data_IF_176078250906
#
_entry.id   IF_176078250906
#
_cell.length_a   1.000
_cell.length_b   1.000
_cell.length_c   1.000
_cell.angle_alpha   90.00
_cell.angle_beta   90.00
_cell.angle_gamma   90.00
#
_symmetry.space_group_name_H-M   'P 1'
#
loop_
_entity.id
_entity.type
_entity.pdbx_description
1 polymer ?
#
# COMPACT_ATOMS: atom_id res chain seq x y z
N UNK A 1 7.98 0.78 1.08
CA UNK A 1 8.06 1.14 1.96
C UNK A 1 6.90 0.07 2.90
N UNK A 2 5.81 -0.26 2.60
CA UNK A 2 5.42 -1.20 3.33
C UNK A 2 5.56 -2.50 4.14
N UNK A 3 6.66 -2.93 3.27
CA UNK A 3 7.40 -4.29 4.02
C UNK A 3 8.40 -3.55 4.65
N UNK A 4 9.11 -2.66 4.76
CA UNK A 4 10.08 -1.69 5.74
C UNK A 4 9.40 -1.77 7.21
N UNK A 5 8.26 -1.03 6.87
CA UNK A 5 7.73 -0.51 8.26
C UNK A 5 6.98 -2.03 8.96
N UNK A 6 6.44 -2.64 7.93
CA UNK A 6 5.56 -3.98 8.46
C UNK A 6 6.98 -4.86 9.26
N UNK A 7 8.40 -5.03 8.25
CA UNK A 7 9.51 -5.40 8.88
C UNK A 7 9.87 -5.55 10.36
N UNK A 8 9.81 -4.23 10.20
CA UNK A 8 10.26 -3.34 11.37
C UNK A 8 9.34 -3.65 12.92
N UNK A 9 7.97 -3.84 12.59
CA UNK A 9 6.95 -4.26 13.24
C UNK A 9 6.53 -5.91 13.88
N UNK A 10 7.07 -6.55 12.75
CA UNK A 10 6.40 -8.07 12.55
C UNK A 10 7.61 -8.72 12.98
N UNK A 11 9.18 -8.59 12.45
CA UNK A 11 10.07 -9.48 12.42
C UNK A 11 10.43 -9.79 14.56
N UNK A 12 10.34 -8.97 14.86
CA UNK A 12 10.33 -8.71 16.53
C UNK A 12 9.69 -9.97 17.10
N UNK A 13 8.36 -9.78 16.72
CA UNK A 13 7.08 -10.55 17.07
C UNK A 13 7.64 -11.94 16.36
N UNK A 14 8.19 -12.47 14.93
CA UNK A 14 8.34 -13.14 14.21
C UNK A 14 9.67 -14.11 15.40
N UNK A 15 10.55 -13.25 15.48
CA UNK A 15 11.86 -13.60 16.19
C UNK A 15 11.70 -14.24 17.27
N UNK A 16 10.56 -13.80 18.27
CA UNK A 16 10.33 -14.05 20.01
C UNK A 16 9.23 -15.37 19.60
N UNK A 17 9.27 -15.54 18.55
CA UNK A 17 8.00 -16.70 19.07
C UNK A 17 8.86 -18.00 17.78
N UNK A 18 10.25 -17.97 17.34
CA UNK A 18 11.06 -18.57 16.59
C UNK A 18 10.27 -18.96 15.13
N UNK A 19 9.57 -17.82 14.57
CA UNK A 19 9.26 -18.17 13.50
C UNK A 19 10.64 -17.74 12.59
N UNK A 20 10.32 -18.65 11.39
CA UNK A 20 11.66 -18.61 10.12
C UNK A 20 11.81 -16.91 9.60
N UNK A 21 12.51 -16.05 9.22
CA UNK A 21 12.40 -15.40 8.90
C UNK A 21 12.12 -15.39 7.61
N UNK A 22 12.61 -15.77 6.58
CA UNK A 22 11.96 -16.20 5.26
C UNK A 22 9.96 -16.57 5.30
N UNK A 23 9.47 -17.16 6.70
CA UNK A 23 8.26 -17.44 6.46
C UNK A 23 7.87 -16.16 6.86
N UNK A 24 8.12 -15.17 8.18
CA UNK A 24 7.70 -14.25 8.49
C UNK A 24 8.13 -13.03 7.17
N UNK A 25 8.82 -13.30 5.94
CA UNK A 25 9.10 -11.94 4.99
C UNK A 25 7.87 -12.63 3.71
N UNK A 26 7.87 -14.01 3.78
CA UNK A 26 6.71 -14.25 3.04
C UNK A 26 5.29 -14.12 3.28
N UNK A 27 5.28 -14.37 4.81
CA UNK A 27 3.52 -13.34 5.31
C UNK A 27 3.73 -11.81 5.22
N UNK A 28 4.77 -11.19 5.25
CA UNK A 28 4.60 -9.59 5.42
C UNK A 28 4.26 -9.24 3.89
N UNK A 29 5.37 -9.78 3.26
CA UNK A 29 4.95 -9.79 1.62
C UNK A 29 3.26 -9.58 0.85
N UNK A 30 2.90 -11.28 1.53
CA UNK A 30 1.91 -12.10 0.64
C UNK A 30 0.68 -11.08 1.46
N UNK A 31 0.86 -10.55 2.58
CA UNK A 31 -0.36 -9.83 3.21
C UNK A 31 -0.60 -8.65 3.39
N UNK A 32 0.51 -7.86 3.17
CA UNK A 32 0.67 -6.11 2.94
C UNK A 32 0.17 -5.41 2.47
N UNK A 33 0.21 -5.77 0.86
CA UNK A 33 -0.68 -5.22 -0.20
C UNK A 33 -2.03 -6.17 -0.45
N UNK A 34 -2.30 -7.05 -0.05
CA UNK A 34 -3.70 -7.08 -0.24
C UNK A 34 -4.63 -6.96 0.83
N UNK A 35 -4.05 -6.53 2.25
CA UNK A 35 -5.17 -6.37 3.00
C UNK A 35 -5.29 -4.91 2.79
N UNK A 36 -4.46 -3.92 2.31
CA UNK A 36 -4.51 -2.32 2.28
C UNK A 36 -5.53 -2.39 0.80
N UNK A 37 -5.95 -3.16 -0.03
CA UNK A 37 -6.64 -2.97 -0.92
C UNK A 37 -8.30 -3.25 -0.65
N UNK A 38 -7.83 -4.73 0.08
CA UNK A 38 -9.25 -4.71 0.98
C UNK A 38 -10.21 -3.99 1.82
N UNK A 39 -9.17 -3.37 2.85
CA UNK A 39 -9.47 -2.25 3.59
C UNK A 39 -10.37 -1.08 3.32
N UNK A 40 -11.17 -0.67 3.37
CA UNK A 40 -11.77 0.50 3.02
C UNK A 40 -11.46 2.12 3.25
N UNK A 41 -10.50 2.14 4.33
CA UNK A 41 -9.57 2.80 4.90
C UNK A 41 -8.45 2.71 5.04
N UNK A 42 -8.01 2.94 3.94
CA UNK A 42 -6.45 2.80 3.67
C UNK A 42 -6.19 4.20 2.76
N UNK A 43 -4.43 4.44 2.63
CA UNK A 43 -3.92 5.29 1.13
C UNK A 43 -4.07 4.74 0.72
N UNK A 44 -4.60 3.46 -0.16
CA UNK A 44 -4.54 2.97 -1.14
C UNK A 44 -5.97 3.55 -1.72
N UNK A 45 -6.73 3.20 -0.79
CA UNK A 45 -8.50 3.33 -1.04
C UNK A 45 -8.17 5.16 -1.68
N UNK A 46 -7.84 6.01 -0.61
CA UNK A 46 -7.72 7.26 -0.78
C UNK A 46 -7.54 7.90 -2.29
N UNK A 47 -6.39 6.95 -2.44
CA UNK A 47 -5.81 7.33 -3.99
C UNK A 47 -6.99 6.67 -5.09
N UNK A 48 -7.27 5.48 -4.87
CA UNK A 48 -8.23 5.16 -5.62
C UNK A 48 -9.45 5.91 -6.03
N UNK A 49 -10.10 6.55 -4.90
CA UNK A 49 -11.14 7.42 -4.99
C UNK A 49 -11.19 8.47 -5.58
N UNK A 50 -9.59 9.30 -5.31
CA UNK A 50 -9.23 10.24 -5.93
C UNK A 50 -9.14 9.97 -7.55
N UNK A 51 -8.77 8.60 -8.18
CA UNK A 51 -8.39 8.63 -9.74
C UNK A 51 -10.01 8.21 -10.26
N UNK A 52 -10.68 7.61 -9.62
CA UNK A 52 -12.11 7.57 -9.66
C UNK A 52 -13.12 8.85 -10.13
N UNK A 53 -12.74 9.71 -9.83
CA UNK A 53 -13.23 10.95 -10.01
C UNK A 53 -12.86 11.25 -11.34
N UNK A 54 -13.47 10.69 -12.07
CA UNK A 54 -13.41 11.25 -14.10
C UNK A 54 -15.05 11.64 -14.46
N UNK A 55 -14.95 12.46 -15.40
CA UNK A 55 -16.01 12.71 -16.32
C UNK A 55 -16.95 11.36 -16.68
N UNK A 56 -18.07 11.60 -15.92
CA UNK A 56 -19.12 10.18 -17.23
C UNK A 56 -18.99 9.00 -15.78
N UNK A 57 -17.87 9.04 -14.73
CA UNK A 57 -18.73 8.14 -14.12
C UNK A 57 -18.39 8.00 -12.51
N UNK A 58 -17.69 9.18 -11.75
CA UNK A 58 -17.71 9.57 -10.68
C UNK A 58 -17.66 11.31 -10.89
N UNK A 59 -18.20 12.40 -10.05
CA UNK A 59 -18.13 13.54 -10.02
C UNK A 59 -17.75 14.31 -8.73
N UNK A 60 -17.67 13.37 -7.78
CA UNK A 60 -17.22 14.03 -6.66
C UNK A 60 -16.21 12.65 -5.86
N UNK A 61 -15.28 12.46 -4.47
CA UNK A 61 -14.49 12.12 -4.43
C UNK A 61 -15.14 10.53 -3.23
N UNK A 62 -16.57 11.15 -3.05
CA UNK A 62 -17.26 9.96 -2.42
C UNK A 62 -18.26 9.58 -2.97
N UNK A 63 -18.46 10.06 -4.35
CA UNK A 63 -18.82 9.03 -5.04
C UNK A 63 -17.23 8.01 -5.75
N UNK A 64 -16.56 8.40 -6.32
CA UNK A 64 -15.03 7.82 -5.78
C UNK A 64 -14.72 6.34 -5.16
N UNK A 65 -14.85 7.05 -4.29
CA UNK A 65 -14.65 5.93 -2.76
C UNK A 65 -15.81 5.03 -2.91
N UNK A 66 -17.24 4.96 -3.19
CA UNK A 66 -18.29 4.09 -2.84
C UNK A 66 -18.02 3.16 -4.13
N UNK A 67 -17.49 3.96 -5.38
CA UNK A 67 -16.91 3.13 -6.61
C UNK A 67 -15.69 1.98 -6.16
N UNK A 68 -14.91 2.35 -5.70
CA UNK A 68 -14.06 1.91 -5.02
C UNK A 68 -14.29 0.90 -4.51
N UNK A 69 -15.06 1.03 -3.32
CA UNK A 69 -15.56 0.03 -2.19
C UNK A 69 -16.45 -1.18 -2.84
N UNK A 70 -17.26 -1.28 -4.16
CA UNK A 70 -18.01 -1.78 -5.00
C UNK A 70 -17.23 -2.87 -5.48
N UNK A 71 -15.99 -2.46 -5.92
CA UNK A 71 -15.22 -3.08 -6.23
C UNK A 71 -13.86 -4.46 -5.56
N UNK A 72 -13.76 -4.06 -4.36
CA UNK A 72 -13.22 -4.96 -3.08
C UNK A 72 -13.92 -6.24 -3.47
N UNK A 73 -14.78 -6.79 -3.56
CA UNK A 73 -15.39 -8.23 -3.34
C UNK A 73 -14.73 -8.86 -4.66
N UNK A 74 -14.48 -7.99 -5.61
CA UNK A 74 -14.04 -8.67 -7.46
C UNK A 74 -12.30 -8.19 -6.59
N UNK A 75 -11.38 -8.77 -6.45
CA UNK A 75 -10.30 -8.34 -5.80
C UNK A 75 -9.77 -9.66 -5.58
N UNK A 76 -9.87 -10.36 -6.80
CA UNK A 76 -9.70 -11.36 -6.21
C UNK A 76 -8.24 -12.15 -6.23
N UNK A 77 -7.12 -11.32 -6.29
CA UNK A 77 -5.73 -11.74 -5.93
C UNK A 77 -6.13 -10.97 -4.20
N UNK A 78 -6.67 -10.13 -3.84
CA UNK A 78 -6.37 -9.81 -2.76
C UNK A 78 -6.97 -10.98 -2.02
N UNK A 79 -8.22 -11.63 -2.22
CA UNK A 79 -8.97 -12.49 -1.74
C UNK A 79 -7.70 -13.69 -1.20
N UNK A 80 -7.15 -14.30 -2.50
CA UNK A 80 -6.63 -15.46 -2.52
C UNK A 80 -5.65 -15.60 -1.83
N UNK A 81 -4.70 -14.12 -2.13
CA UNK A 81 -3.60 -13.97 -1.33
C UNK A 81 -3.23 -14.06 0.32
N UNK A 82 -4.58 -13.50 0.91
CA UNK A 82 -5.09 -13.31 2.23
C UNK A 82 -4.97 -15.04 2.70
N UNK A 83 -6.14 -15.40 2.00
CA UNK A 83 -6.49 -16.62 2.07
C UNK A 83 -5.22 -18.03 2.35
N UNK A 84 -4.49 -17.81 1.05
CA UNK A 84 -3.24 -18.75 0.76
C UNK A 84 -2.59 -18.46 2.01
N UNK A 85 -2.32 -16.84 2.56
CA UNK A 85 -1.46 -16.89 3.64
C UNK A 85 -1.84 -17.30 4.68
N UNK A 86 -3.22 -17.38 5.01
CA UNK A 86 -3.79 -17.75 6.28
C UNK A 86 -3.50 -19.36 6.11
N UNK A 87 -4.02 -20.24 5.69
CA UNK A 87 -3.76 -21.27 5.41
C UNK A 87 -2.55 -21.84 4.98
N UNK A 88 -1.31 -20.73 4.94
CA UNK A 88 0.43 -20.83 5.08
C UNK A 88 0.35 -20.68 6.27
N UNK A 89 0.03 -20.30 7.11
CA UNK A 89 0.35 -19.79 8.21
C UNK A 89 -0.32 -21.01 9.10
N UNK A 90 -1.43 -21.43 9.16
CA UNK A 90 -1.65 -22.62 9.75
C UNK A 90 -0.84 -24.02 9.15
N UNK A 91 -0.03 -24.23 8.02
CA UNK A 91 0.67 -25.22 7.99
C UNK A 91 -0.18 -26.12 7.09
N UNK A 92 -1.52 -25.67 6.43
CA UNK A 92 -1.89 -26.33 5.47
C UNK A 92 -1.31 -26.51 3.88
N UNK A 93 -0.73 -25.49 3.68
CA UNK A 93 0.25 -25.18 2.61
C UNK A 93 2.00 -25.96 2.94
N UNK A 94 2.15 -26.74 1.80
CA UNK A 94 3.74 -26.96 1.34
C UNK A 94 4.40 -25.82 1.54
N UNK A 95 5.73 -25.93 1.97
CA UNK A 95 6.88 -25.22 2.33
C UNK A 95 7.93 -25.25 0.93
N UNK A 96 8.26 -24.08 0.23
CA UNK A 96 9.18 -24.87 -1.31
C UNK A 96 10.22 -23.61 -0.80
N UNK A 97 11.63 -24.32 -1.53
CA UNK A 97 12.68 -23.28 -1.61
C UNK A 97 13.50 -23.17 -0.62
N UNK A 98 13.53 -22.04 -0.13
CA UNK A 98 14.06 -21.07 0.88
C UNK A 98 13.30 -21.64 2.26
N UNK A 99 12.12 -21.28 2.09
CA UNK A 99 11.30 -21.43 3.18
C UNK A 99 11.56 -23.17 4.07
N UNK A 100 11.51 -24.07 3.37
CA UNK A 100 11.77 -25.11 3.74
C UNK A 100 13.16 -25.53 4.00
N UNK A 101 13.81 -24.90 3.82
CA UNK A 101 15.44 -25.14 4.26
C UNK A 101 15.82 -24.01 4.85
N UNK A 102 15.20 -23.00 5.98
CA UNK A 102 15.76 -21.76 6.13
C UNK A 102 17.18 -21.32 6.57
N UNK A 103 18.20 -20.41 5.73
CA UNK A 103 19.72 -20.26 5.81
C UNK A 103 19.54 -19.93 7.71
N UNK A 104 20.14 -20.49 8.51
CA UNK A 104 20.54 -19.71 9.84
C UNK A 104 21.73 -19.06 9.82
N UNK A 105 22.19 -18.85 9.05
CA UNK A 105 23.88 -18.09 9.04
C UNK A 105 23.59 -16.30 8.99
N UNK A 106 21.96 -16.58 8.02
CA UNK A 106 21.55 -14.85 8.39
C UNK A 106 21.04 -14.75 9.51
N UNK A 107 20.59 -15.38 10.61
CA UNK A 107 20.25 -15.13 11.89
C UNK A 107 21.33 -14.20 12.87
N UNK A 108 22.77 -14.85 12.50
CA UNK A 108 23.82 -14.17 13.61
C UNK A 108 24.43 -12.50 13.38
N UNK A 109 24.00 -12.47 11.52
CA UNK A 109 23.92 -10.70 11.23
C UNK A 109 23.34 -9.79 12.33
N UNK A 110 22.65 -10.03 12.96
CA UNK A 110 21.20 -9.17 13.72
C UNK A 110 21.37 -8.77 14.91
N UNK A 111 21.93 -10.27 16.09
CA UNK A 111 22.12 -10.54 17.36
C UNK A 111 22.83 -9.28 17.97
N UNK A 112 22.89 -8.12 17.34
CA UNK A 112 23.85 -6.85 17.50
C UNK A 112 22.84 -5.47 17.66
N UNK A 113 22.16 -5.44 17.37
CA UNK A 113 21.07 -4.35 18.01
C UNK A 113 20.61 -4.82 19.11
N UNK A 114 21.10 -3.94 20.02
CA UNK A 114 20.79 -4.49 21.56
C UNK A 114 19.08 -3.41 21.44
N UNK A 115 18.68 -4.43 22.26
CA UNK A 115 17.22 -3.97 22.26
C UNK A 115 17.82 -2.59 23.43
N UNK A 116 16.93 -1.31 23.10
CA UNK A 116 17.87 -0.08 24.28
C UNK A 116 16.59 0.15 25.12
N UNK A 117 16.57 -0.49 26.33
CA UNK A 117 15.53 -1.09 27.60
C UNK A 117 15.56 -0.11 28.42
N UNK A 118 16.16 1.25 27.98
CA UNK A 118 15.70 2.49 28.58
C UNK A 118 14.78 3.27 28.12
N UNK A 119 14.05 2.49 27.13
CA UNK A 119 13.21 3.67 26.70
C UNK A 119 11.29 3.11 27.02
N UNK A 120 10.74 4.22 27.95
CA UNK A 120 9.33 3.83 28.34
C UNK A 120 8.63 3.28 27.40
N UNK A 121 8.33 1.93 27.56
CA UNK A 121 7.44 1.26 26.81
C UNK A 121 5.51 2.09 26.45
N UNK A 122 5.56 2.26 25.61
CA UNK A 122 3.94 2.59 25.45
C UNK A 122 2.95 1.38 25.63
N UNK A 123 1.74 1.82 26.10
CA UNK A 123 1.00 1.25 26.47
C UNK A 123 0.09 0.90 24.55
N UNK A 124 -0.98 0.03 24.75
CA UNK A 124 -1.98 -0.47 23.86
C UNK A 124 -2.67 0.83 23.60
N UNK A 125 -2.78 1.67 24.75
CA UNK A 125 -3.83 2.87 24.06
C UNK A 125 -3.08 3.86 23.31
N UNK A 126 -1.77 3.81 23.48
CA UNK A 126 -0.55 4.59 22.39
C UNK A 126 -0.88 4.57 21.27
N UNK A 127 -0.52 3.09 21.31
CA UNK A 127 -1.07 2.39 19.65
C UNK A 127 -2.28 2.82 18.86
N UNK A 128 -3.45 2.59 19.82
CA UNK A 128 -4.82 2.72 18.93
C UNK A 128 -5.13 3.89 18.89
N UNK A 129 -4.51 5.01 20.03
CA UNK A 129 -4.89 6.71 19.90
C UNK A 129 -5.10 6.93 18.28
N UNK A 130 -3.65 7.11 17.66
CA UNK A 130 -2.94 7.85 16.18
C UNK A 130 -4.40 7.56 15.53
N UNK A 131 -4.45 6.12 15.61
CA UNK A 131 -5.73 5.25 14.73
C UNK A 131 -6.60 5.81 15.04
N UNK A 132 -7.30 5.59 16.29
CA UNK A 132 -8.90 6.22 16.09
C UNK A 132 -9.12 7.46 15.70
N UNK A 133 -8.04 8.31 15.82
CA UNK A 133 -7.59 10.20 15.72
C UNK A 133 -7.81 10.04 14.13
N UNK A 134 -7.12 9.49 13.68
CA UNK A 134 -7.07 9.60 12.12
C UNK A 134 -8.95 8.64 11.32
N UNK A 135 -9.19 8.09 11.88
CA UNK A 135 -10.01 7.29 11.50
C UNK A 135 -11.42 8.81 11.92
N UNK A 136 -11.87 9.26 13.06
CA UNK A 136 -12.36 10.40 13.17
C UNK A 136 -12.48 11.52 12.77
N UNK A 137 -10.98 11.96 12.29
CA UNK A 137 -11.03 13.05 11.60
C UNK A 137 -11.14 12.94 10.00
N UNK A 138 -10.67 11.68 9.77
CA UNK A 138 -11.31 11.41 8.15
C UNK A 138 -12.55 11.79 8.20
N UNK A 139 -13.79 10.78 9.16
CA UNK A 139 -14.98 11.30 9.02
C UNK A 139 -15.28 12.87 9.08
N UNK A 140 -14.64 13.81 9.52
CA UNK A 140 -14.88 14.85 9.79
C UNK A 140 -14.68 15.86 8.13
N UNK A 141 -13.63 15.15 7.77
CA UNK A 141 -13.34 15.56 6.56
C UNK A 141 -13.97 14.93 5.10
N UNK A 142 -15.01 14.83 5.05
CA UNK A 142 -15.58 13.35 4.48
C UNK A 142 -15.14 12.56 3.66
N UNK A 143 -14.36 11.17 4.42
CA UNK A 143 -13.29 10.79 4.65
C UNK A 143 -12.22 11.06 3.68
N UNK A 144 -12.02 12.51 3.68
CA UNK A 144 -10.60 12.70 2.70
C UNK A 144 -9.42 12.34 3.74
N UNK A 145 -8.21 11.59 3.94
CA UNK A 145 -7.29 11.41 4.47
C UNK A 145 -6.06 12.39 4.72
N UNK A 146 -5.74 13.49 3.62
CA UNK A 146 -5.32 14.22 4.05
C UNK A 146 -5.31 15.39 4.84
N UNK A 147 -6.21 15.90 4.88
CA UNK A 147 -6.03 17.10 5.89
C UNK A 147 -6.55 16.09 7.29
N UNK A 148 -6.76 15.27 7.15
CA UNK A 148 -6.95 14.47 8.36
C UNK A 148 -5.70 13.72 8.97
N UNK A 149 -4.56 13.44 8.21
CA UNK A 149 -2.84 13.16 8.55
C UNK A 149 -2.43 14.21 8.69
N UNK A 150 -2.42 15.44 7.97
CA UNK A 150 -1.81 16.33 8.73
C UNK A 150 -2.03 17.18 9.91
N UNK A 151 -3.16 16.58 10.31
CA UNK A 151 -3.37 16.72 12.06
C UNK A 151 -2.85 15.77 12.42
N UNK A 152 -3.32 14.94 12.52
CA UNK A 152 -2.94 13.64 13.31
C UNK A 152 -1.95 13.56 13.57
N UNK A 153 -0.74 13.91 12.33
CA UNK A 153 0.35 13.11 13.05
C UNK A 153 1.37 14.06 13.67
N UNK A 154 1.23 15.66 13.41
CA UNK A 154 2.03 16.65 14.40
C UNK A 154 1.25 16.30 15.75
N UNK A 155 0.08 15.91 15.79
CA UNK A 155 -1.03 15.77 17.03
C UNK A 155 -0.20 14.60 18.22
N UNK A 156 0.05 13.67 17.10
CA UNK A 156 0.45 11.93 17.61
C UNK A 156 1.87 12.52 18.05
N UNK A 157 2.98 13.17 17.35
CA UNK A 157 4.34 13.81 17.81
C UNK A 157 4.39 14.35 19.13
N UNK A 158 3.84 15.15 19.40
CA UNK A 158 3.28 16.09 20.40
C UNK A 158 2.87 15.06 21.29
N UNK A 159 2.07 14.24 21.51
CA UNK A 159 1.27 13.15 21.96
C UNK A 159 2.12 12.57 22.84
N UNK A 160 2.72 11.99 22.11
CA UNK A 160 4.19 10.83 22.65
C UNK A 160 5.36 11.74 23.47
N UNK A 161 5.87 12.80 22.87
CA UNK A 161 6.71 13.72 23.47
C UNK A 161 6.32 14.52 24.83
N UNK A 162 4.98 14.44 24.85
CA UNK A 162 4.21 15.03 26.51
C UNK A 162 4.12 13.84 27.63
N UNK A 163 3.68 12.19 26.86
CA UNK A 163 4.19 11.03 27.25
C UNK A 163 5.32 10.45 27.65
N UNK A 164 6.26 11.21 27.22
CA UNK A 164 8.10 10.62 27.37
C UNK A 164 8.09 9.69 26.55
N UNK A 165 7.60 9.40 25.57
CA UNK A 165 7.78 8.07 24.74
C UNK A 165 8.82 8.09 23.99
N UNK A 166 8.70 9.81 23.46
CA UNK A 166 9.39 9.74 22.28
C UNK A 166 10.65 11.46 23.00
N UNK A 167 11.82 11.88 22.70
CA UNK A 167 12.53 12.48 22.53
C UNK A 167 12.16 13.98 21.50
N UNK A 168 12.41 14.95 21.85
CA UNK A 168 12.44 15.99 20.29
C UNK A 168 13.57 15.52 19.62
N UNK A 169 15.14 15.12 20.24
CA UNK A 169 15.77 14.54 18.68
C UNK A 169 15.45 13.34 18.08
N UNK A 170 14.72 12.32 18.82
CA UNK A 170 13.97 11.14 17.73
C UNK A 170 12.87 11.75 16.87
N UNK A 171 12.39 12.65 17.14
CA UNK A 171 11.02 13.11 16.48
C UNK A 171 11.93 13.73 15.34
N UNK A 172 12.84 14.33 15.39
CA UNK A 172 13.49 15.23 14.40
C UNK A 172 13.98 14.52 13.44
N UNK A 173 14.81 13.29 13.97
CA UNK A 173 15.68 12.35 13.32
C UNK A 173 14.55 11.17 12.42
N UNK A 174 12.96 10.58 12.79
CA UNK A 174 12.71 10.56 12.07
C UNK A 174 12.10 10.88 11.49
N UNK A 175 11.51 11.73 11.07
CA UNK A 175 10.85 12.89 10.42
C UNK A 175 11.55 13.57 9.23
N UNK A 176 13.02 13.25 9.23
CA UNK A 176 14.39 13.19 8.19
C UNK A 176 14.82 12.13 7.72
N UNK A 177 14.40 11.37 8.20
CA UNK A 177 14.64 9.89 7.68
C UNK A 177 13.56 9.19 6.76
N UNK A 178 12.04 9.76 7.33
CA UNK A 178 10.80 9.46 6.79
C UNK A 178 10.79 10.45 5.43
N UNK A 179 11.56 11.63 5.11
CA UNK A 179 11.50 12.47 4.06
C UNK A 179 12.56 11.91 3.28
N UNK A 180 13.98 11.23 3.68
CA UNK A 180 14.90 10.78 2.94
C UNK A 180 14.55 9.47 2.11
N UNK A 181 13.27 8.48 2.89
CA UNK A 181 12.88 7.22 2.22
C UNK A 181 11.99 7.55 1.25
N UNK A 182 11.33 8.59 1.72
CA UNK A 182 9.82 8.98 1.06
C UNK A 182 10.97 9.82 -0.71
N UNK A 183 11.90 10.38 -0.67
CA UNK A 183 12.35 11.20 -1.78
C UNK A 183 12.31 10.75 -2.93
N UNK A 184 13.18 9.42 -3.08
CA UNK A 184 12.96 8.34 -3.91
C UNK A 184 11.59 8.24 -4.16
N UNK A 185 10.65 7.80 -3.64
CA UNK A 185 9.62 7.54 -4.42
C UNK A 185 8.52 8.51 -5.00
N UNK A 186 8.57 9.80 -3.77
CA UNK A 186 8.41 11.37 -4.84
C UNK A 186 8.85 11.49 -6.41
N UNK A 187 10.21 11.54 -6.56
CA UNK A 187 10.67 11.43 -8.15
C UNK A 187 10.10 10.70 -8.52
N UNK A 188 10.11 9.19 -8.37
CA UNK A 188 9.17 8.36 -9.02
C UNK A 188 7.92 8.62 -9.68
N UNK A 189 6.81 9.30 -8.47
CA UNK A 189 5.98 9.92 -8.82
C UNK A 189 6.01 11.09 -9.87
N UNK A 190 6.60 11.72 -9.60
CA UNK A 190 6.55 12.89 -10.24
C UNK A 190 6.97 12.89 -11.62
N UNK A 191 8.20 11.76 -12.13
CA UNK A 191 8.52 11.83 -12.96
C UNK A 191 7.33 11.05 -13.77
N UNK A 192 6.72 10.15 -13.11
CA UNK A 192 5.47 9.66 -13.84
C UNK A 192 4.12 10.22 -14.31
N UNK A 193 4.10 11.31 -13.64
CA UNK A 193 3.21 12.60 -14.03
C UNK A 193 3.32 13.26 -15.01
N UNK A 194 4.77 13.77 -14.97
CA UNK A 194 5.69 14.26 -16.54
C UNK A 194 5.20 13.04 -17.40
N UNK A 195 5.58 12.12 -17.57
CA UNK A 195 5.17 11.01 -18.59
C UNK A 195 3.86 10.55 -18.99
N UNK A 196 3.24 10.58 -17.78
CA UNK A 196 1.46 10.94 -18.39
C UNK A 196 1.28 12.23 -19.20
N UNK A 197 1.75 12.79 -18.57
CA UNK A 197 0.97 14.27 -19.39
C UNK A 197 1.93 14.07 -20.92
N UNK A 198 2.75 13.91 -20.95
CA UNK A 198 3.48 13.74 -22.27
C UNK A 198 2.50 12.78 -23.46
N UNK A 199 2.53 11.27 -22.66
CA UNK A 199 1.58 9.90 -23.38
C UNK A 199 0.38 10.96 -23.97
N UNK A 200 -0.29 11.44 -22.75
CA UNK A 200 -1.28 12.50 -23.23
C UNK A 200 -1.01 13.56 -24.55
N UNK A 201 -0.27 14.16 -24.44
CA UNK A 201 -0.27 15.28 -25.58
C UNK A 201 0.34 14.56 -26.96
N UNK A 202 1.02 13.60 -27.00
CA UNK A 202 1.08 12.76 -28.44
C UNK A 202 0.08 12.04 -28.52
N UNK A 203 -1.30 12.14 -28.14
CA UNK A 203 -2.43 11.57 -28.34
C UNK A 203 -2.54 9.93 -28.27
N UNK A 204 -1.79 9.35 -27.27
CA UNK A 204 -1.45 7.82 -27.13
C UNK A 204 -2.51 7.19 -26.61
N UNK A 205 -3.25 7.94 -25.91
CA UNK A 205 -4.84 7.46 -24.82
C UNK A 205 -5.55 7.35 -25.99
N UNK A 206 -5.79 8.75 -26.67
CA UNK A 206 -6.82 8.44 -27.88
C UNK A 206 -6.65 7.33 -29.00
N UNK A 207 -5.08 7.06 -29.05
CA UNK A 207 -5.05 5.48 -30.16
C UNK A 207 -5.20 4.66 -29.30
N UNK A 208 -5.04 4.67 -28.01
CA UNK A 208 -5.58 3.23 -27.31
C UNK A 208 -6.74 3.26 -27.24
N UNK A 209 -7.73 3.82 -27.10
CA UNK A 209 -9.09 3.98 -26.52
C UNK A 209 -9.79 3.58 -28.47
N UNK A 210 -9.04 3.99 -29.14
CA UNK A 210 -9.90 3.59 -30.76
C UNK A 210 -8.95 2.03 -31.29
N UNK A 211 -7.87 1.50 -30.71
CA UNK A 211 -7.47 0.49 -30.66
C UNK A 211 -8.64 -0.38 -29.75
N UNK A 212 -8.67 -0.40 -29.10
CA UNK A 212 -9.78 -1.05 -28.36
C UNK A 212 -11.46 -0.80 -28.59
N UNK A 213 -11.86 -0.10 -28.76
CA UNK A 213 -12.80 0.03 -29.58
C UNK A 213 -12.90 -0.55 -31.32
N UNK A 214 -11.99 -0.77 -31.60
CA UNK A 214 -12.04 -1.79 -32.83
C UNK A 214 -11.80 -3.14 -32.30
N UNK A 215 -11.81 -3.60 -31.32
CA UNK A 215 -11.41 -5.16 -30.76
C UNK A 215 -13.07 -4.86 -29.87
N UNK A 216 -13.95 -4.45 -29.70
CA UNK A 216 -14.85 -3.95 -28.61
C UNK A 216 -16.04 -5.14 -29.06
N UNK A 217 -15.70 -6.11 -28.29
CA UNK A 217 -16.83 -7.03 -28.00
C UNK A 217 -16.61 -6.56 -26.65
N UNK A 218 -17.43 -5.78 -25.89
CA UNK A 218 -17.67 -5.36 -24.25
C UNK A 218 -17.23 -7.01 -23.13
N UNK A 219 -17.57 -7.78 -23.67
CA UNK A 219 -17.66 -9.29 -22.96
C UNK A 219 -16.13 -9.58 -22.56
N UNK A 220 -15.41 -9.63 -23.76
CA UNK A 220 -13.54 -9.11 -23.58
C UNK A 220 -12.78 -8.49 -23.12
N UNK A 221 -13.19 -7.28 -23.03
CA UNK A 221 -12.59 -5.89 -23.25
C UNK A 221 -11.80 -6.07 -21.82
N UNK A 222 -12.63 -6.67 -20.69
CA UNK A 222 -11.89 -6.93 -19.41
C UNK A 222 -10.94 -8.00 -19.41
N UNK A 223 -10.93 -8.74 -20.20
CA UNK A 223 -9.94 -9.93 -20.27
C UNK A 223 -8.68 -9.54 -21.14
N UNK A 224 -8.92 -9.06 -21.88
CA UNK A 224 -7.65 -8.38 -23.08
C UNK A 224 -6.87 -7.51 -22.24
N UNK A 225 -7.54 -6.46 -21.40
CA UNK A 225 -6.66 -5.40 -20.60
C UNK A 225 -6.21 -6.00 -19.36
N UNK A 226 -6.50 -6.88 -19.00
CA UNK A 226 -5.81 -8.52 -17.79
C UNK A 226 -4.86 -8.61 -18.30
N UNK A 227 -4.74 -9.16 -19.57
CA UNK A 227 -4.10 -9.54 -20.28
C UNK A 227 -2.80 -8.48 -20.74
N UNK A 228 -3.22 -7.51 -20.89
CA UNK A 228 -1.99 -6.04 -21.49
C UNK A 228 -1.33 -5.62 -19.55
N UNK A 229 -2.19 -5.81 -19.41
CA UNK A 229 -1.27 -5.06 -17.99
C UNK A 229 -0.69 -6.22 -17.27
N UNK A 230 -1.10 -7.57 -17.63
CA UNK A 230 -0.08 -8.58 -16.65
C UNK A 230 1.23 -8.62 -17.63
N UNK A 231 1.14 -8.53 -19.12
CA UNK A 231 2.32 -8.36 -19.80
C UNK A 231 3.62 -7.41 -19.61
N UNK A 232 3.06 -6.50 -19.60
CA UNK A 232 3.46 -4.58 -19.47
C UNK A 232 3.96 -4.91 -17.96
N UNK A 233 3.29 -5.40 -17.18
CA UNK A 233 4.20 -5.32 -16.05
C UNK A 233 5.23 -6.22 -15.17
N UNK A 234 5.21 -7.62 -16.33
CA UNK A 234 6.24 -8.16 -16.62
C UNK A 234 7.27 -7.85 -17.01
N UNK A 235 7.43 -6.86 -18.17
CA UNK A 235 8.06 -6.33 -19.17
C UNK A 235 8.60 -5.48 -18.30
N UNK A 236 8.29 -3.95 -17.60
CA UNK A 236 8.48 -3.26 -17.43
C UNK A 236 7.97 -2.83 -16.51
N UNK A 237 7.38 -3.24 -15.23
CA UNK A 237 7.25 -2.82 -13.91
C UNK A 237 6.27 -1.27 -13.39
N UNK A 238 5.43 -0.71 -14.80
CA UNK A 238 4.92 0.06 -15.09
C UNK A 238 3.42 0.32 -14.06
N UNK A 239 3.65 -0.16 -13.20
CA UNK A 239 2.08 -0.39 -12.20
C UNK A 239 1.58 0.64 -12.53
N UNK A 240 2.17 2.03 -11.78
CA UNK A 240 1.52 3.23 -11.32
C UNK A 240 0.76 4.12 -12.88
N UNK A 241 1.97 3.72 -13.74
CA UNK A 241 1.77 4.74 -15.16
C UNK A 241 0.76 3.97 -15.78
N UNK A 242 0.22 3.11 -15.76
CA UNK A 242 -0.62 1.94 -16.53
C UNK A 242 -1.75 2.09 -15.91
N UNK A 243 -1.91 2.27 -14.59
CA UNK A 243 -3.31 2.21 -13.55
C UNK A 243 -3.36 4.03 -14.27
N UNK A 244 -2.69 4.74 -14.06
CA UNK A 244 -3.13 6.31 -14.35
C UNK A 244 -3.67 6.62 -15.80
N UNK A 245 -3.35 6.04 -17.00
CA UNK A 245 -3.29 5.87 -18.29
C UNK A 245 -4.83 5.28 -18.55
N UNK A 246 -4.80 3.94 -17.81
CA UNK A 246 -5.81 3.01 -18.32
C UNK A 246 -6.87 3.44 -17.71
N UNK A 247 -7.15 3.91 -16.54
CA UNK A 247 -8.70 4.19 -15.95
C UNK A 247 -9.27 5.00 -16.68
N UNK A 248 -9.06 6.27 -16.79
CA UNK A 248 -9.34 7.60 -17.66
C UNK A 248 -9.96 7.35 -18.87
N UNK A 249 -9.51 5.99 -19.34
CA UNK A 249 -9.70 5.56 -20.81
C UNK A 249 -10.86 4.25 -20.84
N UNK A 250 -10.67 3.49 -19.30
CA UNK A 250 -11.63 2.42 -19.31
C UNK A 250 -13.19 2.77 -18.17
N UNK A 251 -12.82 3.81 -17.59
CA UNK A 251 -13.88 3.95 -17.00
C UNK A 251 -15.16 4.55 -17.90
N UNK A 252 -14.92 5.49 -18.64
CA UNK A 252 -15.93 5.77 -19.29
C UNK A 252 -16.59 4.72 -20.51
N UNK A 253 -15.95 3.30 -20.63
CA UNK A 253 -16.53 2.64 -21.26
C UNK A 253 -17.66 1.37 -20.91
#
# INVERSE_FOLDING_TARGET
>A
MHITVNSGIMMPIYDSKNVPREEGAFLIQTLGEPIRVLFPISSWTAFMAGIFVVDGFANTYSEGLMAFIKTIPFSFYAWVSVIGALLFALGLLPKFGNIKHPDKSVYKEIEGIEENDSKKHGNLFDFFMPIFAMIGLSYVFEWDLVPAMLIVVPLTFVYYMIRGIIGTAEVEESFIQGCEEFTQLNLLVLFSYILGTVIEEIGYTGYLVEIAQGFANPKLLPFVLFVIFCVSEAAMSLNWNLLLIAFPVVLPL
#
